data_IF_038150125712
#
_entry.id   IF_038150125712
#
_cell.length_a   1.000
_cell.length_b   1.000
_cell.length_c   1.000
_cell.angle_alpha   90.00
_cell.angle_beta   90.00
_cell.angle_gamma   90.00
#
_symmetry.space_group_name_H-M   'P 1'
#
loop_
_entity.id
_entity.type
_entity.pdbx_description
1 polymer ?
#
# COMPACT_ATOMS: atom_id res chain seq x y z
N UNK A 1 12.73 3.20 -3.89
CA UNK A 1 11.60 3.78 -2.96
C UNK A 1 10.27 2.89 -2.72
N UNK A 2 9.95 2.05 -3.09
CA UNK A 2 9.20 0.66 -2.89
C UNK A 2 9.48 0.59 -1.78
N UNK A 3 10.21 -0.17 -1.02
CA UNK A 3 10.69 -0.85 0.39
C UNK A 3 10.69 0.68 1.14
N UNK A 4 10.90 2.03 1.04
CA UNK A 4 10.99 2.74 1.79
C UNK A 4 9.61 2.87 2.22
N UNK A 5 8.74 3.51 1.37
CA UNK A 5 7.00 3.71 1.43
C UNK A 5 6.40 2.55 2.13
N UNK A 6 6.80 1.46 2.25
CA UNK A 6 6.13 0.21 2.79
C UNK A 6 6.72 0.49 4.21
N UNK A 7 8.00 0.17 4.78
CA UNK A 7 8.45 0.61 5.80
C UNK A 7 7.73 2.20 6.45
N UNK A 8 7.49 2.92 5.64
CA UNK A 8 6.87 3.84 6.22
C UNK A 8 5.29 4.18 6.72
N UNK A 9 4.65 3.46 5.62
CA UNK A 9 3.24 2.52 5.97
C UNK A 9 3.01 1.98 7.30
N UNK A 10 4.60 0.87 7.68
CA UNK A 10 4.50 0.29 8.54
C UNK A 10 5.16 0.92 9.90
N UNK A 11 4.88 2.62 10.09
CA UNK A 11 5.12 3.09 11.41
C UNK A 11 6.67 3.47 11.48
N UNK A 12 7.38 3.10 10.11
CA UNK A 12 9.07 2.85 10.18
C UNK A 12 9.40 1.50 10.67
N UNK A 13 8.73 0.51 10.92
CA UNK A 13 9.14 -0.66 10.87
C UNK A 13 9.33 -1.31 9.59
N UNK A 14 10.42 -2.66 9.68
CA UNK A 14 10.96 -3.25 8.39
C UNK A 14 10.23 -4.14 8.20
N UNK A 15 9.76 -5.30 9.52
CA UNK A 15 9.34 -6.40 9.78
C UNK A 15 7.67 -6.16 9.74
N UNK A 16 7.04 -6.31 8.62
CA UNK A 16 5.69 -6.33 8.51
C UNK A 16 5.49 -5.26 7.29
N UNK A 17 6.28 -4.78 6.67
CA UNK A 17 6.58 -3.32 5.32
C UNK A 17 5.80 -4.21 3.97
N UNK A 18 5.63 -5.55 3.81
CA UNK A 18 5.15 -5.48 2.85
C UNK A 18 3.82 -6.20 2.86
N UNK A 19 3.57 -6.06 4.36
CA UNK A 19 2.11 -6.32 4.30
C UNK A 19 0.99 -5.21 4.24
N UNK A 20 1.79 -3.87 5.30
CA UNK A 20 0.79 -2.81 5.23
C UNK A 20 1.17 -2.24 3.73
N UNK A 21 2.03 -2.47 3.01
CA UNK A 21 2.13 -2.25 1.48
C UNK A 21 0.85 -2.54 0.56
N UNK A 22 0.55 -4.15 1.44
CA UNK A 22 -0.25 -4.94 0.70
C UNK A 22 -1.66 -4.40 0.88
N UNK A 23 -1.61 -3.79 1.95
CA UNK A 23 -3.23 -3.62 2.76
C UNK A 23 -3.52 -2.33 2.07
N UNK A 24 -2.29 -1.56 2.27
CA UNK A 24 -2.43 0.13 1.34
C UNK A 24 -2.93 0.23 -0.11
N UNK A 25 -2.78 -0.77 -1.02
CA UNK A 25 -2.36 -1.10 -1.98
C UNK A 25 -3.62 -2.13 -2.86
N UNK A 26 -4.34 -2.70 -1.95
CA UNK A 26 -5.77 -3.47 -1.62
C UNK A 26 -5.13 -4.36 -2.88
N UNK A 27 -3.98 -5.25 -2.37
CA UNK A 27 -3.49 -6.73 -3.10
C UNK A 27 -3.13 -7.47 -2.28
N UNK A 28 -2.74 -8.87 -2.42
CA UNK A 28 -2.21 -9.79 -2.02
C UNK A 28 -0.87 -9.92 -1.19
N UNK A 29 -0.46 -9.78 -0.46
CA UNK A 29 1.08 -9.75 0.40
C UNK A 29 1.92 -10.44 -1.07
N UNK A 30 1.78 -11.51 -1.18
CA UNK A 30 3.04 -11.75 -2.05
C UNK A 30 3.14 -11.25 -3.64
N UNK A 31 2.02 -10.71 -4.31
CA UNK A 31 1.99 -9.36 -5.36
C UNK A 31 3.18 -8.45 -4.55
N UNK A 32 2.91 -7.67 -2.98
CA UNK A 32 3.85 -6.82 -2.79
C UNK A 32 4.78 -7.29 -2.77
N UNK A 33 5.31 -7.98 -2.08
CA UNK A 33 6.19 -8.61 -1.97
C UNK A 33 7.10 -8.59 -3.24
N UNK A 34 6.83 -8.95 -4.53
CA UNK A 34 7.09 -9.17 -5.99
C UNK A 34 7.85 -7.41 -6.22
N UNK A 35 6.70 -7.02 -5.88
CA UNK A 35 6.88 -5.22 -6.13
C UNK A 35 8.13 -4.99 -5.44
N UNK A 36 8.94 -5.25 -4.23
CA UNK A 36 9.93 -5.18 -3.23
C UNK A 36 10.94 -5.38 -3.95
N UNK A 37 11.33 -6.50 -4.75
CA UNK A 37 12.17 -7.36 -5.05
C UNK A 37 12.92 -6.60 -6.28
N UNK A 38 13.96 -6.58 -6.78
CA UNK A 38 14.70 -5.95 -7.44
C UNK A 38 14.64 -7.20 -8.91
N UNK A 39 14.59 -6.29 -9.82
CA UNK A 39 14.46 -7.25 -11.45
C UNK A 39 14.80 -8.11 -11.79
N UNK A 40 15.96 -8.68 -10.95
CA UNK A 40 16.88 -9.44 -11.26
C UNK A 40 16.84 -10.38 -10.08
N UNK A 41 15.82 -10.52 -9.17
CA UNK A 41 15.54 -11.73 -8.27
C UNK A 41 14.15 -12.11 -9.05
N UNK A 42 14.58 -13.97 -8.59
CA UNK A 42 13.12 -14.54 -8.89
C UNK A 42 12.05 -14.48 -8.12
N UNK A 43 10.84 -14.09 -8.82
CA UNK A 43 9.36 -14.41 -8.49
C UNK A 43 9.24 -12.75 -8.67
N UNK A 44 10.33 -11.55 -8.99
CA UNK A 44 9.78 -10.61 -9.39
C UNK A 44 8.95 -9.73 -10.28
N UNK A 45 7.93 -9.22 -10.20
CA UNK A 45 7.05 -8.95 -10.67
C UNK A 45 6.37 -7.42 -11.37
N UNK A 46 6.59 -6.61 -12.20
CA UNK A 46 6.16 -5.39 -12.59
C UNK A 46 4.41 -4.85 -11.77
N UNK A 47 4.92 -3.43 -11.59
CA UNK A 47 3.57 -3.22 -11.57
C UNK A 47 2.48 -2.91 -12.43
N UNK A 48 1.87 -3.07 -12.78
CA UNK A 48 0.28 -2.85 -13.49
C UNK A 48 0.35 -1.06 -13.93
N UNK A 49 -0.16 -0.78 -15.00
CA UNK A 49 -0.18 0.55 -15.12
C UNK A 49 -0.81 1.27 -13.41
N UNK A 50 -2.16 0.47 -13.74
CA UNK A 50 -3.20 0.85 -12.20
C UNK A 50 -2.49 1.64 -10.73
N UNK A 51 -1.83 0.09 -10.21
CA UNK A 51 -1.19 -0.22 -9.18
C UNK A 51 0.05 0.74 -9.42
N UNK A 52 0.98 1.13 -10.28
CA UNK A 52 1.91 1.93 -10.76
C UNK A 52 1.06 3.65 -10.21
N UNK A 53 -0.10 4.27 -10.72
CA UNK A 53 -0.64 5.05 -10.65
C UNK A 53 -1.36 5.36 -8.79
N UNK A 54 -1.80 4.31 -8.25
CA UNK A 54 -2.07 4.01 -7.12
C UNK A 54 -0.68 4.34 -6.03
N UNK A 55 0.38 3.48 -6.21
CA UNK A 55 1.81 3.48 -5.57
C UNK A 55 2.05 5.31 -6.17
N UNK A 56 2.10 5.77 -7.28
CA UNK A 56 2.32 7.49 -7.19
C UNK A 56 2.00 7.77 -6.35
N UNK A 57 0.27 7.87 -5.97
CA UNK A 57 -0.09 8.74 -5.40
C UNK A 57 0.06 9.06 -3.95
N UNK A 58 0.56 7.50 -3.65
CA UNK A 58 1.22 7.16 -2.34
C UNK A 58 2.60 7.60 -2.20
N UNK A 59 3.13 7.81 -2.77
CA UNK A 59 4.46 8.57 -2.96
C UNK A 59 4.43 9.88 -3.07
N UNK A 60 3.37 10.30 -3.49
CA UNK A 60 3.01 12.07 -3.51
C UNK A 60 2.13 12.19 -2.61
N UNK A 61 1.99 11.74 -1.43
CA UNK A 61 1.19 11.72 0.18
C UNK A 61 2.44 11.69 0.50
N UNK A 62 3.76 10.73 0.94
CA UNK A 62 4.74 10.54 1.58
C UNK A 62 6.04 12.49 1.39
N UNK A 63 6.07 12.36 -0.06
CA UNK A 63 6.78 13.49 -0.19
C UNK A 63 6.39 14.61 0.13
N UNK A 64 5.36 15.21 0.28
CA UNK A 64 4.40 16.05 0.88
C UNK A 64 4.25 16.03 2.59
N UNK A 65 4.92 14.80 2.66
CA UNK A 65 4.62 14.65 4.36
C UNK A 65 2.82 14.77 4.76
N UNK A 66 2.22 14.09 3.82
CA UNK A 66 1.03 14.06 4.27
C UNK A 66 0.38 12.60 4.25
N UNK A 67 1.10 11.74 4.25
CA UNK A 67 1.23 10.26 4.82
C UNK A 67 1.24 10.07 6.47
N UNK A 68 0.54 10.65 6.99
CA UNK A 68 0.57 10.52 8.67
C UNK A 68 0.12 9.76 8.99
N UNK A 69 -0.23 9.27 10.11
CA UNK A 69 -0.70 8.03 10.94
C UNK A 69 -2.06 8.22 10.57
N UNK A 70 -2.26 9.63 11.04
CA UNK A 70 -4.10 10.40 10.92
C UNK A 70 -4.40 9.81 9.49
N UNK A 71 -3.76 10.18 8.56
CA UNK A 71 -4.28 9.73 7.24
C UNK A 71 -4.45 8.34 7.23
N UNK A 72 -3.40 7.62 7.50
CA UNK A 72 -3.65 5.93 7.13
C UNK A 72 -4.61 5.57 8.05
N UNK A 73 -5.51 6.01 9.35
CA UNK A 73 -6.44 5.33 9.97
C UNK A 73 -7.34 6.31 9.50
N UNK A 74 -7.67 7.04 8.86
CA UNK A 74 -8.44 7.64 8.29
C UNK A 74 -9.43 7.31 6.63
N UNK A 75 -8.11 6.46 6.19
CA UNK A 75 -8.00 5.18 4.97
C UNK A 75 -9.02 4.05 4.97
N UNK A 76 -8.21 3.36 6.83
CA UNK A 76 -8.69 1.93 7.18
C UNK A 76 -9.82 2.53 7.78
N UNK A 77 -10.33 3.14 8.07
CA UNK A 77 -12.12 3.82 8.58
C UNK A 77 -12.91 3.77 7.48
N UNK A 78 -12.39 4.60 6.28
CA UNK A 78 -13.19 4.89 5.39
C UNK A 78 -13.17 3.60 4.14
N UNK A 79 -12.40 2.57 4.20
CA UNK A 79 -12.59 1.45 3.82
C UNK A 79 -13.80 0.06 4.27
N UNK A 80 -13.68 0.51 5.95
CA UNK A 80 -14.73 0.15 6.32
C UNK A 80 -16.06 0.67 5.85
N UNK A 81 -16.42 1.97 6.28
CA UNK A 81 -17.53 2.51 5.50
C UNK A 81 -17.98 2.23 4.37
N UNK A 82 -17.12 1.82 3.48
CA UNK A 82 -17.61 1.39 1.50
C UNK A 82 -18.06 0.39 1.78
N UNK A 83 -16.93 -0.55 2.60
CA UNK A 83 -17.54 -2.49 2.73
C UNK A 83 -18.84 -2.39 3.43
N UNK A 84 -19.08 -1.13 4.20
CA UNK A 84 -20.19 -1.86 5.33
C UNK A 84 -21.28 -1.43 4.22
N UNK A 85 -21.20 -0.15 3.51
CA UNK A 85 -22.50 0.39 2.68
C UNK A 85 -22.64 -0.49 1.57
N UNK A 86 -21.81 -1.10 1.34
CA UNK A 86 -21.99 -2.23 0.29
C UNK A 86 -23.13 -3.20 0.71
N UNK A 87 -22.78 -3.76 1.82
CA UNK A 87 -23.17 -5.01 2.75
C UNK A 87 -24.72 -4.05 3.16
N UNK A 88 -25.31 -2.74 2.90
CA UNK A 88 -26.65 -2.68 3.54
C UNK A 88 -27.79 -2.23 1.92
N UNK A 89 -27.02 -2.77 1.22
CA UNK A 89 -27.70 -2.45 -0.04
C UNK A 89 -27.61 -4.13 -0.76
N UNK A 90 -27.88 -5.01 0.19
CA UNK A 90 -28.54 -6.67 -0.09
C UNK A 90 -29.69 -6.63 0.66
#
# INVERSE_FOLDING_TARGET
MIKRVAVRLNAGTVRGSSKALADAMGVPIKTARAWMLAPTENNWRPMSKTARRLFAILVLLESTGKLTQDFLEAVNVMQHLLEDGELMNI
#
